data_IF_874165093230
#
_entry.id   IF_874165093230
#
_cell.length_a   1.000
_cell.length_b   1.000
_cell.length_c   1.000
_cell.angle_alpha   90.00
_cell.angle_beta   90.00
_cell.angle_gamma   90.00
#
_symmetry.space_group_name_H-M   'P 1'
#
loop_
_entity.id
_entity.type
_entity.pdbx_description
1 polymer ?
#
# COMPACT_ATOMS: atom_id res chain seq x y z
N UNK A 1 14.39 -5.83 2.45
CA UNK A 1 13.44 -5.63 1.53
C UNK A 1 12.35 -6.32 2.19
N UNK A 2 11.21 -5.57 1.32
CA UNK A 2 10.30 -5.97 1.97
C UNK A 2 9.56 -7.77 1.49
N UNK A 3 8.63 -8.35 2.30
CA UNK A 3 7.99 -9.58 1.58
C UNK A 3 6.86 -9.24 1.12
N UNK A 4 6.48 -8.11 1.33
CA UNK A 4 4.73 -7.96 0.43
C UNK A 4 5.61 -7.04 -0.69
N UNK A 5 4.29 -7.47 -1.60
CA UNK A 5 4.30 -6.27 -2.90
C UNK A 5 2.64 -6.36 -2.78
N UNK A 6 2.89 -4.88 -3.64
CA UNK A 6 1.19 -4.10 -3.46
C UNK A 6 1.01 -4.03 -4.47
N UNK A 7 -0.74 -3.43 -5.28
CA UNK A 7 -0.85 -2.64 -5.85
C UNK A 7 -1.51 -1.45 -5.85
N UNK A 8 -1.28 -0.84 -4.59
CA UNK A 8 -1.49 0.08 -4.42
C UNK A 8 -1.69 1.39 -5.39
N UNK A 9 -0.49 1.23 -5.91
CA UNK A 9 -0.27 2.36 -6.78
C UNK A 9 -1.22 2.37 -8.29
N UNK A 10 -1.55 1.21 -8.65
CA UNK A 10 -2.34 1.28 -9.16
C UNK A 10 -4.03 1.75 -8.83
N UNK A 11 -4.28 1.47 -7.66
CA UNK A 11 -5.59 2.15 -7.14
C UNK A 11 -5.83 2.75 -6.85
N UNK A 12 -4.48 3.52 -6.22
CA UNK A 12 -4.72 4.79 -6.17
C UNK A 12 -4.75 5.89 -7.19
N UNK A 13 -4.12 5.58 -8.51
CA UNK A 13 -4.02 6.42 -9.68
C UNK A 13 -5.79 6.21 -10.31
N UNK A 14 -6.00 4.75 -10.10
CA UNK A 14 -7.48 4.83 -10.66
C UNK A 14 -8.69 5.75 -10.05
N UNK A 15 -7.73 6.02 -8.98
CA UNK A 15 -9.15 7.07 -8.02
C UNK A 15 -8.32 8.48 -8.67
N UNK A 16 -7.37 8.45 -8.96
CA UNK A 16 -6.80 10.03 -9.32
C UNK A 16 -6.17 10.93 -8.24
N UNK A 17 -5.92 9.89 -7.14
CA UNK A 17 -5.12 10.65 -5.53
C UNK A 17 -3.77 10.78 -6.26
N UNK A 18 -3.05 12.13 -5.62
CA UNK A 18 -1.56 11.96 -5.35
C UNK A 18 -1.38 10.95 -3.99
N UNK A 19 -0.22 10.71 -4.34
CA UNK A 19 0.42 9.98 -3.10
C UNK A 19 0.46 10.74 -2.02
N UNK A 20 0.69 12.29 -2.00
CA UNK A 20 0.35 13.39 -1.05
C UNK A 20 -0.95 13.29 -0.25
N UNK A 21 -1.95 13.35 -1.21
CA UNK A 21 -3.14 13.33 -0.63
C UNK A 21 -3.59 11.57 -0.25
N UNK A 22 -3.30 10.57 -0.36
CA UNK A 22 -3.19 9.26 0.19
C UNK A 22 -2.81 9.27 1.34
N UNK A 23 -1.26 9.82 1.44
CA UNK A 23 -0.68 10.01 2.98
C UNK A 23 -1.67 10.61 3.62
N UNK A 24 -2.17 11.93 3.69
CA UNK A 24 -2.93 12.34 4.47
C UNK A 24 -4.14 11.75 4.89
N UNK A 25 -4.86 11.24 3.98
CA UNK A 25 -5.46 10.06 4.34
C UNK A 25 -5.80 8.93 5.25
N UNK A 26 -4.62 8.48 5.12
CA UNK A 26 -4.07 7.32 6.45
C UNK A 26 -3.44 7.69 7.31
N UNK A 27 -2.84 9.12 7.20
CA UNK A 27 -2.31 9.35 8.60
C UNK A 27 -0.72 9.46 8.44
N UNK A 28 0.05 9.30 7.46
CA UNK A 28 1.71 8.89 7.81
C UNK A 28 2.18 10.14 6.38
N UNK A 29 3.65 10.24 6.43
CA UNK A 29 4.00 11.23 5.55
C UNK A 29 3.52 10.70 4.18
N UNK A 30 4.16 11.34 3.29
CA UNK A 30 4.16 10.85 1.95
C UNK A 30 5.54 10.24 1.57
N UNK A 31 6.31 9.67 2.61
CA UNK A 31 8.21 9.08 1.53
C UNK A 31 7.34 7.30 2.54
N UNK A 32 6.63 7.51 3.57
CA UNK A 32 5.57 6.24 3.94
C UNK A 32 5.58 5.46 2.63
N UNK A 33 4.43 6.75 2.09
CA UNK A 33 3.65 6.13 0.92
C UNK A 33 4.35 5.83 -0.15
N UNK A 34 5.15 6.39 -0.78
CA UNK A 34 6.65 6.62 -2.07
C UNK A 34 6.73 4.81 -1.57
N UNK A 35 7.46 4.54 -0.31
CA UNK A 35 8.35 3.57 0.01
C UNK A 35 7.27 1.97 0.10
N UNK A 36 5.87 2.46 0.47
CA UNK A 36 5.11 1.04 0.40
C UNK A 36 5.06 0.89 -1.00
N UNK A 37 4.53 2.13 -2.21
CA UNK A 37 4.18 1.73 -3.57
C UNK A 37 5.61 0.96 -4.07
N UNK A 38 6.76 1.27 -3.43
CA UNK A 38 8.18 0.47 -4.24
C UNK A 38 8.45 -0.49 -3.46
N UNK A 39 7.64 -1.23 -3.08
CA UNK A 39 7.90 -2.69 -2.29
C UNK A 39 8.82 -2.48 -1.43
N UNK A 40 9.36 -1.10 -0.61
CA UNK A 40 10.07 -1.17 0.38
C UNK A 40 9.84 -1.12 2.07
N UNK A 41 8.68 -1.24 1.73
CA UNK A 41 8.46 -1.01 3.50
C UNK A 41 7.04 -2.27 3.20
N UNK A 42 7.09 -2.71 4.99
CA UNK A 42 5.66 -3.85 4.96
C UNK A 42 5.17 -2.82 5.84
N UNK A 43 4.09 -3.08 5.58
CA UNK A 43 2.78 -2.14 6.15
C UNK A 43 2.14 -2.74 7.50
N UNK A 44 2.16 -1.70 8.65
CA UNK A 44 1.39 -2.23 9.60
C UNK A 44 0.05 -3.19 9.33
N UNK A 45 -0.28 -3.76 10.12
CA UNK A 45 -1.75 -4.38 9.78
C UNK A 45 -2.75 -3.42 10.26
N UNK A 46 -2.81 -2.32 11.12
CA UNK A 46 -3.57 -1.50 10.51
C UNK A 46 -3.42 -0.37 9.44
N UNK A 47 -2.25 -0.25 9.16
CA UNK A 47 -1.92 0.75 7.86
C UNK A 47 -3.01 -0.34 6.92
N UNK A 48 -2.52 -1.55 7.01
CA UNK A 48 -3.42 -2.24 5.61
C UNK A 48 -4.54 -1.70 5.58
N UNK A 49 -5.13 -2.10 7.00
CA UNK A 49 -6.75 -2.03 6.91
C UNK A 49 -7.38 -0.64 6.78
N UNK A 50 -6.29 0.38 7.70
CA UNK A 50 -7.24 1.93 6.77
C UNK A 50 -6.83 1.55 5.31
N UNK A 51 -5.93 1.21 4.57
CA UNK A 51 -6.00 1.76 2.87
C UNK A 51 -7.05 1.05 2.32
N UNK A 52 -7.33 -0.02 2.89
CA UNK A 52 -8.41 -1.13 2.18
C UNK A 52 -9.47 -0.50 2.54
N UNK A 53 -9.67 0.26 3.58
CA UNK A 53 -11.16 0.27 4.08
C UNK A 53 -11.23 1.95 2.92
N UNK A 54 -10.47 2.80 2.87
CA UNK A 54 -10.13 4.12 1.95
C UNK A 54 -10.73 3.58 0.38
N UNK A 55 -10.14 2.64 -0.29
CA UNK A 55 -10.06 1.90 -1.49
C UNK A 55 -11.17 1.01 -1.98
N UNK A 56 -12.17 0.73 -0.91
CA UNK A 56 -13.50 -0.22 -0.46
C UNK A 56 -12.89 -1.70 -1.18
N UNK A 57 -12.31 -2.23 -0.44
CA UNK A 57 -11.66 -3.30 -0.95
C UNK A 57 -10.64 -4.35 -0.37
N UNK A 58 -11.15 -5.33 -0.05
CA UNK A 58 -10.13 -6.52 0.56
C UNK A 58 -8.48 -6.06 0.39
N UNK A 59 -8.05 -6.49 1.66
CA UNK A 59 -6.19 -5.87 1.76
C UNK A 59 -5.55 -7.07 1.29
N UNK A 60 -6.65 -8.04 0.81
CA UNK A 60 -5.50 -8.92 -0.16
C UNK A 60 -5.66 -8.68 -1.41
N UNK A 61 -6.67 -7.65 -1.45
CA UNK A 61 -6.43 -7.51 -3.13
C UNK A 61 -5.30 -6.46 -3.39
N UNK A 62 -4.93 -5.63 -2.52
CA UNK A 62 -3.89 -4.59 -2.44
C UNK A 62 -2.66 -5.08 -1.94
N UNK A 63 -2.14 -5.75 -0.98
CA UNK A 63 -0.98 -6.69 -0.29
C UNK A 63 -1.00 -7.92 -0.68
N UNK A 64 0.27 -8.27 -1.63
CA UNK A 64 0.44 -10.10 -1.10
C UNK A 64 1.68 -10.21 -1.02
N UNK A 65 1.55 -11.58 -0.24
CA UNK A 65 3.16 -12.30 -0.22
C UNK A 65 3.84 -12.49 -1.55
N UNK A 66 5.21 -11.92 -1.15
CA UNK A 66 6.03 -12.07 -2.56
C UNK A 66 6.24 -13.85 -2.32
N UNK A 67 5.93 -14.41 -3.62
CA UNK A 67 5.83 -15.66 -3.43
C UNK A 67 7.39 -15.99 -4.44
N UNK A 68 7.51 -15.46 -4.97
CA UNK A 68 8.82 -15.79 -6.09
C UNK A 68 10.01 -15.81 -5.52
N UNK A 69 10.13 -15.60 -3.58
CA UNK A 69 11.47 -15.71 -3.12
C UNK A 69 11.21 -17.44 -3.10
N UNK A 70 12.82 -17.82 -3.46
CA UNK A 70 13.21 -19.33 -3.20
C UNK A 70 13.97 -19.63 -2.20
N UNK A 71 13.80 -20.60 -1.73
CA UNK A 71 14.39 -21.41 -0.14
C UNK A 71 15.79 -22.09 -0.80
#
# INVERSE_FOLDING_TARGET
MANIITKLKEYRKARKISQQELAQLVGVRRETIVHLENNRYNPSLEMALKIAEIFDCHVEELFQLNKEVKK
#
